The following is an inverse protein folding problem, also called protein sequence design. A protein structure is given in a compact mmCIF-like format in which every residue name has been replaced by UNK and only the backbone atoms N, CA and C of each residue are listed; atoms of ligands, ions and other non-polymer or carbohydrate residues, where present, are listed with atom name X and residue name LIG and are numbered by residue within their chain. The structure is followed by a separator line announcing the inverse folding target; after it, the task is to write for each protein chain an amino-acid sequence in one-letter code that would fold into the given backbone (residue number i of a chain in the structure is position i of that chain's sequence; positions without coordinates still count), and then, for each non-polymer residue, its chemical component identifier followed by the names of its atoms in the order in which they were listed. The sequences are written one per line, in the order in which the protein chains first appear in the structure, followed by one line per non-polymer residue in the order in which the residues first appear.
data_IF_516672859149
#
_entry.id   IF_516672859149
#
_cell.length_a   1.000
_cell.length_b   1.000
_cell.length_c   1.000
_cell.angle_alpha   90.00
_cell.angle_beta   90.00
_cell.angle_gamma   90.00
#
_symmetry.space_group_name_H-M   'P 1'
#
loop_
_entity.id
_entity.type
_entity.pdbx_description
1 polymer ?
#
# COMPACT_ATOMS: atom_id res chain seq x y z
N UNK A 1 19.61 -14.27 4.19
CA UNK A 1 19.16 -12.59 4.09
C UNK A 1 17.64 -12.42 4.41
N UNK A 2 17.45 -11.66 5.53
CA UNK A 2 16.32 -11.09 5.61
C UNK A 2 15.48 -11.05 4.86
N UNK A 3 15.52 -9.99 3.85
CA UNK A 3 15.09 -9.21 2.48
C UNK A 3 14.54 -10.68 1.94
N UNK A 4 15.29 -11.65 1.65
CA UNK A 4 15.09 -12.47 0.72
C UNK A 4 13.86 -13.14 0.69
N UNK A 5 13.72 -13.33 1.93
CA UNK A 5 12.52 -14.27 2.66
C UNK A 5 10.96 -13.27 2.49
N UNK A 6 11.33 -12.47 3.75
CA UNK A 6 10.28 -11.32 2.97
C UNK A 6 9.61 -11.15 2.06
N UNK A 7 10.66 -11.48 0.76
CA UNK A 7 10.10 -10.84 -0.75
C UNK A 7 9.26 -12.09 -0.85
N UNK A 8 9.75 -13.19 -0.99
CA UNK A 8 8.71 -14.45 -1.34
C UNK A 8 7.70 -14.09 -0.56
N UNK A 9 7.57 -14.10 0.81
CA UNK A 9 5.93 -14.11 1.29
C UNK A 9 5.53 -12.99 0.97
N UNK A 10 5.93 -12.08 0.69
CA UNK A 10 4.79 -10.90 0.08
C UNK A 10 4.74 -11.37 -1.22
N UNK A 11 5.68 -11.93 -2.13
CA UNK A 11 4.74 -12.44 -3.72
C UNK A 11 3.75 -13.59 -3.26
N UNK A 12 3.80 -14.44 -2.80
CA UNK A 12 3.16 -14.98 -1.85
C UNK A 12 1.61 -14.50 -1.93
N UNK A 13 1.89 -13.48 -0.31
CA UNK A 13 0.70 -13.02 -0.34
C UNK A 13 -0.05 -11.94 -1.31
N UNK A 14 0.72 -11.39 -2.26
CA UNK A 14 0.17 -10.44 -3.58
C UNK A 14 -0.52 -11.62 -4.52
N UNK A 15 -0.01 -12.94 -4.69
CA UNK A 15 -0.47 -13.92 -5.16
C UNK A 15 -1.38 -14.01 -5.10
N UNK A 16 -2.19 -14.23 -3.63
CA UNK A 16 -3.35 -14.65 -3.59
C UNK A 16 -4.40 -13.51 -2.99
N UNK A 17 -4.09 -12.16 -3.60
CA UNK A 17 -4.89 -10.79 -3.87
C UNK A 17 -4.89 -10.40 -2.29
N UNK A 18 -3.72 -10.52 -1.39
CA UNK A 18 -4.10 -10.19 -0.56
C UNK A 18 -3.11 -8.15 -0.73
N UNK A 19 -3.78 -7.37 0.17
CA UNK A 19 -3.22 -6.29 0.38
C UNK A 19 -1.86 -6.42 1.37
N UNK A 20 -0.74 -5.82 0.99
CA UNK A 20 0.48 -6.36 1.59
C UNK A 20 0.93 -4.38 2.47
N UNK A 21 0.98 -4.88 3.87
CA UNK A 21 1.37 -3.21 4.42
C UNK A 21 2.74 -3.47 4.67
N UNK A 22 3.91 -2.81 4.71
CA UNK A 22 4.88 -2.80 5.32
C UNK A 22 4.62 -1.49 6.44
N UNK A 23 5.41 -1.96 7.60
CA UNK A 23 5.48 -1.26 8.34
C UNK A 23 6.78 -1.07 9.16
N UNK A 24 7.91 0.03 9.56
CA UNK A 24 8.69 0.08 10.06
C UNK A 24 9.29 1.64 9.60
N UNK A 25 10.54 1.68 10.75
CA UNK A 25 10.83 2.91 10.27
C UNK A 25 11.72 3.61 8.76
N UNK A 26 11.76 4.65 8.33
CA UNK A 26 12.17 4.92 7.39
C UNK A 26 13.68 4.49 7.04
N UNK A 27 14.37 4.36 7.71
CA UNK A 27 15.90 3.94 7.49
C UNK A 27 15.95 2.20 7.66
N UNK A 28 14.95 1.60 7.41
CA UNK A 28 15.08 0.02 7.20
C UNK A 28 14.70 -0.29 5.29
N UNK A 29 14.63 0.56 4.78
CA UNK A 29 14.80 0.48 3.28
C UNK A 29 13.28 -0.20 2.62
N UNK A 30 12.14 0.80 3.47
CA UNK A 30 10.36 -0.35 3.53
C UNK A 30 10.51 -0.02 1.21
N UNK A 31 10.78 1.51 0.55
CA UNK A 31 10.66 1.92 -0.59
C UNK A 31 11.55 0.71 -1.44
N UNK A 32 12.67 0.61 -0.91
CA UNK A 32 13.65 0.01 -1.53
C UNK A 32 12.91 -1.29 -1.64
N UNK A 33 12.11 -2.55 -1.06
CA UNK A 33 11.74 -3.05 -0.84
C UNK A 33 10.17 -3.66 -1.65
N UNK A 34 9.61 -2.45 -1.40
CA UNK A 34 8.39 -2.75 -2.60
C UNK A 34 9.51 -2.79 -4.02
N UNK A 35 10.17 -1.64 -3.97
CA UNK A 35 10.45 -1.63 -5.61
C UNK A 35 11.67 -2.96 -6.25
N UNK A 36 11.57 -3.59 -5.84
CA UNK A 36 12.27 -5.46 -5.47
C UNK A 36 11.42 -5.95 -5.82
N UNK A 37 9.73 -5.75 -5.37
CA UNK A 37 8.76 -6.82 -5.25
C UNK A 37 7.61 -6.62 -6.57
N UNK A 38 7.93 -5.04 -6.78
CA UNK A 38 6.78 -4.93 -8.23
C UNK A 38 7.72 -5.42 -9.04
N UNK A 39 6.35 -5.85 -10.04
CA UNK A 39 7.16 -6.43 -11.48
C UNK A 39 7.48 -5.02 -12.33
N UNK A 40 8.45 -5.27 -13.05
CA UNK A 40 9.21 -3.90 -14.61
C UNK A 40 7.54 -3.60 -15.15
N UNK A 41 7.33 -4.37 -15.44
CA UNK A 41 6.22 -4.28 -15.99
C UNK A 41 4.82 -4.08 -15.68
N UNK A 42 4.56 -4.05 -14.48
CA UNK A 42 3.38 -3.45 -13.72
C UNK A 42 3.22 -1.76 -13.97
N UNK A 43 2.02 -1.88 -14.05
CA UNK A 43 1.21 -0.47 -14.10
C UNK A 43 0.91 -0.04 -13.12
N UNK A 44 1.63 0.62 -12.39
CA UNK A 44 1.27 1.15 -11.00
C UNK A 44 0.84 2.70 -11.23
N UNK A 45 -0.11 2.86 -10.36
CA UNK A 45 -0.75 3.78 -9.64
C UNK A 45 0.38 4.00 -8.25
N UNK A 46 0.84 4.96 -8.06
CA UNK A 46 2.15 5.49 -7.15
C UNK A 46 1.46 6.50 -6.27
N UNK A 47 1.40 6.64 -5.09
CA UNK A 47 0.78 7.57 -4.05
C UNK A 47 1.78 7.89 -3.00
N UNK A 48 2.44 9.27 -3.25
CA UNK A 48 3.17 9.42 -1.73
C UNK A 48 2.27 10.22 -1.04
N UNK A 49 2.45 9.94 0.17
CA UNK A 49 1.47 10.23 1.41
C UNK A 49 2.58 11.35 1.92
N UNK A 50 3.42 11.83 1.56
CA UNK A 50 4.40 13.03 2.03
C UNK A 50 4.27 13.91 1.28
N UNK A 51 3.62 13.75 0.09
CA UNK A 51 3.18 14.88 -0.44
C UNK A 51 1.92 15.80 -0.35
N UNK A 52 2.00 17.23 -0.04
CA UNK A 52 0.91 17.88 -0.04
C UNK A 52 -0.19 17.73 -0.82
N UNK A 53 -0.01 17.89 -2.04
CA UNK A 53 -1.02 17.66 -2.90
C UNK A 53 -1.99 16.36 -3.07
N UNK A 54 -0.85 15.49 -2.98
CA UNK A 54 -1.80 13.78 -2.60
C UNK A 54 -2.70 14.20 -1.61
N UNK A 55 -2.08 14.70 -0.36
CA UNK A 55 -3.09 14.67 0.84
C UNK A 55 -3.94 14.95 0.56
N UNK A 56 -4.33 16.30 -0.43
CA UNK A 56 -5.16 17.28 -0.74
C UNK A 56 -6.54 16.25 -1.45
N UNK A 57 -5.38 15.94 -2.30
CA UNK A 57 -6.51 15.06 -3.60
C UNK A 57 -7.15 14.31 -2.73
N UNK A 58 -6.89 13.45 -1.52
CA UNK A 58 -7.34 11.98 -1.90
C UNK A 58 -8.33 11.91 -0.26
N UNK A 59 -8.56 13.07 0.35
CA UNK A 59 -9.43 13.69 1.38
C UNK A 59 -10.97 13.08 1.16
N UNK A 60 -11.37 13.26 0.41
CA UNK A 60 -12.72 13.29 -0.14
C UNK A 60 -12.86 11.96 -1.32
N UNK A 61 -12.01 11.33 -1.43
CA UNK A 61 -11.86 10.07 -2.84
C UNK A 61 -13.28 9.59 -2.71
N UNK A 62 -13.83 9.24 -3.82
CA UNK A 62 -14.71 7.81 -3.92
C UNK A 62 -14.65 7.35 -5.07
N UNK A 63 -15.19 6.10 -5.72
CA UNK A 63 -15.52 4.96 -6.56
C UNK A 63 -15.17 5.64 -7.87
N UNK A 64 -15.47 6.67 -8.13
CA UNK A 64 -15.17 7.33 -9.47
C UNK A 64 -14.05 8.05 -9.46
N UNK A 65 -13.81 8.79 -8.30
CA UNK A 65 -12.54 9.21 -8.93
C UNK A 65 -11.45 8.11 -9.00
N UNK A 66 -11.50 7.08 -8.08
CA UNK A 66 -10.89 6.32 -7.90
C UNK A 66 -10.76 5.25 -9.52
N UNK A 67 -11.57 4.82 -10.32
CA UNK A 67 -12.12 4.91 -11.21
C UNK A 67 -11.23 5.26 -12.36
N UNK A 68 -11.17 7.06 -12.27
CA UNK A 68 -9.99 7.67 -13.02
C UNK A 68 -8.39 7.59 -12.90
N UNK A 69 -8.54 7.31 -11.33
CA UNK A 69 -7.17 7.81 -11.07
C UNK A 69 -6.46 6.30 -11.43
N UNK A 70 -7.12 5.06 -11.54
CA UNK A 70 -6.38 3.57 -11.71
C UNK A 70 -6.34 3.19 -12.95
N UNK A 71 -7.06 3.44 -14.05
CA UNK A 71 -7.68 3.51 -15.36
C UNK A 71 -7.38 1.80 -15.47
N UNK A 72 -6.35 1.61 -16.34
CA UNK A 72 -6.06 0.43 -16.77
C UNK A 72 -4.80 -0.26 -15.69
N UNK A 73 -4.40 0.73 -14.62
CA UNK A 73 -3.28 -0.04 -14.06
C UNK A 73 -3.60 -1.42 -13.08
N UNK A 74 -2.63 -2.01 -12.41
CA UNK A 74 -2.61 -3.37 -11.80
C UNK A 74 -2.25 -3.11 -10.32
N UNK A 75 -1.30 -2.49 -10.10
CA UNK A 75 -0.59 -2.10 -8.80
C UNK A 75 -1.35 -0.95 -8.41
N UNK A 76 -1.09 -1.00 -7.18
CA UNK A 76 -1.36 0.46 -6.42
C UNK A 76 -0.34 0.36 -5.31
N UNK A 77 0.82 1.54 -5.11
CA UNK A 77 1.20 1.07 -4.37
C UNK A 77 1.60 3.00 -3.42
N UNK A 78 1.31 2.65 -1.78
CA UNK A 78 1.19 3.76 -1.03
C UNK A 78 2.07 3.96 -0.34
N UNK A 79 2.90 4.95 -0.47
CA UNK A 79 3.82 5.14 0.35
C UNK A 79 3.52 6.47 1.46
N UNK A 80 4.15 6.28 2.83
CA UNK A 80 3.59 6.98 3.86
C UNK A 80 2.50 7.21 4.14
N UNK A 81 1.40 6.15 4.35
CA UNK A 81 0.06 5.97 3.89
C UNK A 81 -0.60 6.71 5.33
N UNK A 82 0.08 6.50 6.16
CA UNK A 82 -0.99 7.20 7.07
C UNK A 82 -0.71 8.83 7.30
N UNK A 83 -0.11 9.10 6.46
CA UNK A 83 -0.16 10.69 6.40
C UNK A 83 -1.85 11.42 5.28
N UNK A 84 -1.67 10.25 4.60
CA UNK A 84 -3.35 10.69 4.35
C UNK A 84 -4.56 10.45 5.11
N UNK A 85 -5.53 11.43 4.72
CA UNK A 85 -6.37 11.53 6.04
C UNK A 85 -7.18 10.95 5.02
N UNK A 86 -8.28 9.76 5.58
CA UNK A 86 -9.51 8.95 5.12
C UNK A 86 -8.45 8.02 4.11
N UNK A 87 -7.49 7.52 4.32
CA UNK A 87 -6.90 6.42 3.06
C UNK A 87 -7.61 5.22 3.70
N UNK A 88 -7.92 4.88 4.59
CA UNK A 88 -8.70 3.56 4.76
C UNK A 88 -9.59 3.32 3.65
N UNK A 89 -10.33 4.80 3.87
CA UNK A 89 -11.43 4.23 2.62
C UNK A 89 -11.17 4.28 1.02
N UNK A 90 -9.92 4.82 0.96
CA UNK A 90 -9.85 4.51 -0.44
C UNK A 90 -9.33 3.31 -0.80
N UNK A 91 -8.29 2.65 0.31
CA UNK A 91 -8.35 0.97 0.66
C UNK A 91 -9.46 0.76 0.57
N UNK A 92 -10.28 0.84 0.89
CA UNK A 92 -11.17 -0.05 1.09
C UNK A 92 -11.89 -0.35 -0.14
N UNK A 93 -12.34 0.85 -1.00
CA UNK A 93 -12.95 1.13 -2.14
C UNK A 93 -12.01 0.41 -3.32
N UNK A 94 -10.35 0.62 -3.58
CA UNK A 94 -9.99 -0.44 -4.19
C UNK A 94 -10.00 -2.15 -4.17
N UNK A 95 -9.88 -2.04 -2.61
CA UNK A 95 -9.76 -3.60 -2.19
C UNK A 95 -11.56 -4.28 -2.58
N UNK A 96 -12.29 -3.55 -3.01
CA UNK A 96 -13.68 -4.47 -2.76
C UNK A 96 -14.07 -4.23 -4.36
N UNK A 97 -13.96 -2.90 -4.93
CA UNK A 97 -14.37 -2.64 -6.41
C UNK A 97 -13.30 -2.91 -7.41
N UNK A 98 -12.03 -2.65 -6.94
CA UNK A 98 -10.68 -3.04 -7.98
C UNK A 98 -10.12 -4.37 -7.38
N UNK A 99 -11.03 -5.32 -7.52
CA UNK A 99 -10.37 -6.77 -7.18
C UNK A 99 -8.77 -7.14 -7.97
N UNK A 100 -8.62 -6.73 -9.08
CA UNK A 100 -7.40 -6.97 -10.31
C UNK A 100 -6.21 -5.67 -9.88
N UNK A 101 -6.34 -5.15 -8.98
CA UNK A 101 -5.39 -4.31 -8.62
C UNK A 101 -4.80 -5.11 -7.27
N UNK A 102 -3.66 -5.01 -7.11
CA UNK A 102 -2.42 -5.50 -6.22
C UNK A 102 -2.35 -4.34 -5.64
N UNK A 103 -2.32 -4.34 -3.84
CA UNK A 103 -1.70 -3.15 -3.60
C UNK A 103 -0.85 -3.23 -2.81
N UNK A 104 0.21 -2.31 -2.29
CA UNK A 104 1.32 -2.40 -1.56
C UNK A 104 1.14 -0.78 -0.54
N UNK A 105 1.26 -0.79 0.84
CA UNK A 105 1.21 -0.03 1.46
C UNK A 105 2.35 0.25 2.52
N UNK A 106 2.61 1.15 2.14
CA UNK A 106 4.17 1.81 3.44
C UNK A 106 4.08 2.61 4.87
N UNK A 107 4.74 2.66 5.63
CA UNK A 107 4.47 3.58 6.76
C UNK A 107 5.18 3.74 7.61
N UNK A 108 6.43 4.80 8.03
CA UNK A 108 7.13 4.78 9.44
C UNK A 108 6.51 4.68 10.60
N UNK A 109 4.97 4.78 10.88
CA UNK A 109 4.74 4.96 12.24
C UNK A 109 3.75 3.38 12.05
N UNK A 110 3.88 2.62 13.05
CA UNK A 110 3.01 1.22 12.84
C UNK A 110 1.85 1.64 13.50
N UNK A 111 1.52 2.10 14.54
CA UNK A 111 0.41 2.97 15.15
C UNK A 111 -0.62 3.51 14.45
N UNK A 112 -0.09 4.87 13.54
CA UNK A 112 -1.34 5.61 12.84
C UNK A 112 -1.33 4.47 11.35
N UNK A 113 -0.60 3.69 11.11
CA UNK A 113 -1.05 2.96 9.81
C UNK A 113 -1.94 1.64 10.11
N UNK A 114 -1.68 1.32 11.59
CA UNK A 114 -2.22 0.06 11.92
C UNK A 114 -4.03 0.61 11.96
N UNK A 115 -3.82 2.08 12.67
CA UNK A 115 -5.44 2.62 12.80
C UNK A 115 -5.95 2.51 11.18
N UNK A 116 -5.25 3.43 10.35
CA UNK A 116 -5.92 3.74 9.24
C UNK A 116 -5.98 2.78 8.40
N UNK A 117 -5.44 1.62 8.15
CA UNK A 117 -6.36 0.27 7.64
C UNK A 117 -6.89 -0.39 8.32
N UNK A 118 -6.92 -0.87 9.34
CA UNK A 118 -7.39 -1.86 10.58
C UNK A 118 -8.55 -2.36 10.16
N UNK A 119 -9.67 -2.12 9.86
CA UNK A 119 -10.80 -1.67 9.47
C UNK A 119 -10.76 -2.23 7.86
N UNK A 120 -10.51 -1.31 7.24
CA UNK A 120 -10.43 -1.44 5.98
C UNK A 120 -10.12 -2.35 5.24
N UNK A 121 -9.25 -3.37 5.17
CA UNK A 121 -8.27 -4.55 4.90
C UNK A 121 -8.69 -5.41 5.79
N UNK A 122 -9.48 -5.41 7.01
CA UNK A 122 -9.63 -6.71 7.57
C UNK A 122 -9.78 -7.89 7.04
N UNK A 123 -9.24 -9.14 7.39
CA UNK A 123 -9.19 -10.25 6.48
C UNK A 123 -8.53 -10.06 4.77
N UNK A 124 -8.22 -9.24 4.30
CA UNK A 124 -8.00 -9.05 3.13
C UNK A 124 -6.07 -8.32 2.87
N UNK A 125 -5.52 -8.50 4.22
CA UNK A 125 -4.23 -8.03 4.40
C UNK A 125 -3.10 -9.03 4.48
N UNK A 126 -2.06 -8.64 4.30
CA UNK A 126 -0.72 -9.30 5.27
C UNK A 126 -0.20 -8.37 5.63
N UNK A 127 0.80 -8.04 6.78
CA UNK A 127 1.88 -7.53 7.29
C UNK A 127 2.38 -7.56 7.81
N UNK A 128 3.81 -7.23 6.83
CA UNK A 128 5.05 -7.26 7.01
C UNK A 128 5.98 -5.75 8.37
N UNK A 129 6.80 -6.44 9.17
CA UNK A 129 6.73 -5.22 9.77
C UNK A 129 8.95 -5.61 9.69
N UNK A 130 9.45 -4.52 9.34
CA UNK A 130 10.77 -4.26 9.21
C UNK A 130 11.02 -3.30 10.20
N UNK A 131 12.49 -4.13 11.04
CA UNK A 131 13.33 -3.51 12.02
C UNK A 131 14.85 -3.24 11.80
N UNK A 132 14.84 -1.78 12.43
CA UNK A 132 16.37 -1.50 12.52
C UNK A 132 17.62 -2.95 12.69
N UNK A 133 18.35 -2.73 12.01
CA UNK A 133 19.33 -3.81 12.38
C UNK A 133 19.93 -3.19 13.52
#
# INVERSE_FOLDING_TARGET
MIHRAIEERIHNALAKKKAVTIMGPRQVGKSTLADAIIPKDARILEINGDNTDVQTMFINVDEAKMKVLIGNKNFLFVDEAQKIENVGNMLKIVAEKFKDVKIIVTGSSVFKLAEAVKESLTGRKREFRLYPL
#
